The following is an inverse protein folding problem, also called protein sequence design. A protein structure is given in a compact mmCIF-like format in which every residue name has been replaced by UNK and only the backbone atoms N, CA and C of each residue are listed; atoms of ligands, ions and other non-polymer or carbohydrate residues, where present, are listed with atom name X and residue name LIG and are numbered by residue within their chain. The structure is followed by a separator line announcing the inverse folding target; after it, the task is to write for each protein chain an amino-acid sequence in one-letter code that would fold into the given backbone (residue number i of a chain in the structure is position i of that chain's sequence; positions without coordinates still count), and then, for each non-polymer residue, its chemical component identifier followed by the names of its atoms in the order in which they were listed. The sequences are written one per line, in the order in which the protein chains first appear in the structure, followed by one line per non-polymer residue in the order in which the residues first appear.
data_IF_658616880977
#
_entry.id   IF_658616880977
#
_cell.length_a   1.000
_cell.length_b   1.000
_cell.length_c   1.000
_cell.angle_alpha   90.00
_cell.angle_beta   90.00
_cell.angle_gamma   90.00
#
_symmetry.space_group_name_H-M   'P 1'
#
loop_
_entity.id
_entity.type
_entity.pdbx_description
1 polymer ?
#
# COMPACT_ATOMS: atom_id res chain seq x y z
N UNK A 1 -10.37 19.94 -9.17
CA UNK A 1 -9.17 18.83 -9.37
C UNK A 1 -9.15 18.79 -7.72
N UNK A 2 -8.68 18.26 -7.51
CA UNK A 2 -8.79 17.76 -5.82
C UNK A 2 -7.24 18.68 -5.05
N UNK A 3 -8.10 19.64 -4.08
CA UNK A 3 -7.30 20.26 -3.21
C UNK A 3 -6.14 19.75 -1.90
N UNK A 4 -5.96 18.80 -2.03
CA UNK A 4 -5.69 17.89 -1.33
C UNK A 4 -4.49 16.79 -2.03
N UNK A 5 -3.59 16.27 -1.03
CA UNK A 5 -2.70 15.51 -1.35
C UNK A 5 -3.48 14.01 -1.54
N UNK A 6 -2.97 13.41 -2.84
CA UNK A 6 -3.06 11.79 -3.26
C UNK A 6 -1.83 11.34 -3.08
N UNK A 7 -2.11 10.29 -2.02
CA UNK A 7 -1.22 9.08 -1.32
C UNK A 7 -0.52 8.45 -2.42
N UNK A 8 0.71 8.74 -2.96
CA UNK A 8 1.23 7.90 -4.18
C UNK A 8 2.35 6.90 -3.75
N UNK A 9 2.16 5.48 -3.73
CA UNK A 9 3.26 4.47 -2.99
C UNK A 9 4.17 4.21 -4.07
N UNK A 10 5.86 4.53 -3.79
CA UNK A 10 6.77 4.44 -4.68
C UNK A 10 7.80 3.92 -3.27
N UNK A 11 7.82 2.01 -3.35
CA UNK A 11 8.42 1.66 -2.64
C UNK A 11 10.15 1.86 -3.42
N UNK A 12 10.64 1.18 -2.42
CA UNK A 12 12.18 1.05 -2.61
C UNK A 12 12.86 -0.54 -3.19
N UNK A 13 12.05 -0.99 -2.25
CA UNK A 13 12.35 -2.70 -2.26
C UNK A 13 10.83 -3.55 -2.42
N UNK A 14 11.24 -3.99 -3.26
CA UNK A 14 9.81 -5.46 -3.46
C UNK A 14 10.97 -7.17 -3.07
N UNK A 15 9.83 -7.98 -2.30
CA UNK A 15 10.60 -9.34 -1.61
C UNK A 15 11.86 -8.91 -0.99
N UNK A 16 12.81 -8.39 -0.81
CA UNK A 16 14.24 -7.65 -0.60
C UNK A 16 14.92 -7.52 -1.14
N UNK A 17 14.67 -7.55 -2.71
CA UNK A 17 14.94 -6.80 -3.87
C UNK A 17 14.81 -5.20 -4.21
N UNK A 18 16.06 -4.67 -4.02
CA UNK A 18 16.00 -3.54 -3.89
C UNK A 18 15.45 -2.69 -5.36
N UNK A 19 14.88 -1.42 -5.39
CA UNK A 19 14.36 -1.25 -6.51
C UNK A 19 15.00 -0.05 -6.72
N UNK A 20 15.58 0.25 -8.39
CA UNK A 20 16.36 1.19 -8.56
C UNK A 20 15.67 2.66 -8.28
N UNK A 21 16.54 3.62 -8.41
CA UNK A 21 16.04 4.80 -8.45
C UNK A 21 15.66 5.43 -9.69
N UNK A 22 15.67 4.60 -10.41
CA UNK A 22 15.45 4.83 -11.93
C UNK A 22 13.86 4.40 -12.28
N UNK A 23 13.55 3.06 -11.75
CA UNK A 23 12.46 2.00 -11.81
C UNK A 23 11.31 3.08 -10.98
N UNK A 24 11.51 3.30 -9.63
CA UNK A 24 11.12 4.91 -9.09
C UNK A 24 10.74 6.04 -9.67
N UNK A 25 11.84 6.22 -10.28
CA UNK A 25 11.34 7.74 -10.83
C UNK A 25 10.58 7.37 -12.44
N UNK A 26 10.51 6.12 -13.04
CA UNK A 26 9.49 5.77 -13.72
C UNK A 26 8.49 5.94 -13.42
N UNK A 27 8.11 5.33 -12.45
CA UNK A 27 6.46 5.01 -12.03
C UNK A 27 6.37 6.50 -11.53
N UNK A 28 6.92 7.20 -11.28
CA UNK A 28 6.44 8.54 -10.83
C UNK A 28 6.05 9.29 -12.24
N UNK A 29 7.10 9.28 -13.05
CA UNK A 29 6.71 10.09 -14.33
C UNK A 29 5.29 9.35 -15.15
N UNK A 30 5.18 7.89 -15.40
CA UNK A 30 4.10 7.14 -15.87
C UNK A 30 2.95 7.64 -15.34
N UNK A 31 2.77 8.26 -13.94
CA UNK A 31 1.69 8.57 -13.04
C UNK A 31 1.71 10.57 -13.63
N UNK A 32 2.75 10.79 -13.81
CA UNK A 32 2.28 12.51 -14.09
C UNK A 32 1.95 12.53 -15.66
N UNK A 33 2.72 11.70 -16.65
CA UNK A 33 2.08 11.43 -18.06
C UNK A 33 0.47 11.07 -17.79
N UNK A 34 0.01 10.17 -16.86
CA UNK A 34 -1.52 9.82 -16.91
C UNK A 34 -2.18 10.91 -16.60
N UNK A 35 -1.85 11.88 -15.20
CA UNK A 35 -2.50 12.37 -14.70
C UNK A 35 -2.64 13.68 -15.61
N UNK A 36 -1.86 14.00 -16.46
CA UNK A 36 -1.55 15.31 -17.71
C UNK A 36 -2.31 15.18 -18.88
N UNK A 37 -2.45 14.03 -19.04
CA UNK A 37 -3.35 13.38 -20.07
C UNK A 37 -5.07 13.74 -19.47
N UNK A 38 -5.65 12.92 -18.20
CA UNK A 38 -7.09 13.73 -18.03
C UNK A 38 -6.81 14.69 -17.36
N UNK A 39 -5.95 15.76 -17.65
CA UNK A 39 -6.41 16.81 -17.61
C UNK A 39 -5.26 17.97 -16.83
N UNK A 40 -4.45 17.47 -15.55
CA UNK A 40 -3.67 18.25 -15.35
C UNK A 40 -2.32 19.09 -15.62
N UNK A 41 -2.59 20.39 -15.36
CA UNK A 41 -1.37 21.45 -15.52
C UNK A 41 -0.27 21.40 -15.13
N UNK A 42 0.02 21.06 -14.18
CA UNK A 42 1.03 20.17 -13.01
C UNK A 42 0.60 19.32 -12.47
N UNK A 43 1.86 18.55 -11.84
CA UNK A 43 1.73 17.22 -11.27
C UNK A 43 3.17 17.37 -10.42
N UNK A 44 2.94 17.31 -8.79
CA UNK A 44 3.86 17.51 -8.16
C UNK A 44 3.87 16.18 -7.51
N UNK A 45 5.65 16.27 -6.95
CA UNK A 45 5.66 14.67 -5.94
C UNK A 45 6.26 15.31 -4.55
N UNK A 46 5.99 15.24 -3.37
CA UNK A 46 6.79 15.89 -2.10
C UNK A 46 8.05 15.13 -1.88
N UNK A 47 8.33 15.71 -1.89
CA UNK A 47 10.50 15.52 -1.72
C UNK A 47 10.82 15.66 0.06
N UNK A 48 11.33 14.75 0.70
CA UNK A 48 11.95 15.09 2.28
C UNK A 48 13.51 16.02 1.55
N UNK A 49 13.44 16.97 1.83
CA UNK A 49 14.65 17.56 1.94
C UNK A 49 15.61 18.53 2.46
N UNK A 50 16.72 18.61 2.75
CA UNK A 50 17.57 19.70 3.68
C UNK A 50 17.29 21.08 3.44
N UNK A 51 17.17 21.87 3.87
CA UNK A 51 17.22 23.56 3.63
C UNK A 51 18.03 24.11 2.29
N UNK A 52 18.85 23.69 2.38
CA UNK A 52 19.79 24.19 0.67
C UNK A 52 19.08 23.52 -0.13
N UNK A 53 18.63 22.06 -0.14
CA UNK A 53 17.87 21.79 -1.42
C UNK A 53 16.39 22.40 -1.74
N UNK A 54 15.57 22.49 -0.35
CA UNK A 54 14.25 23.40 -0.79
C UNK A 54 14.22 24.60 -1.10
N UNK A 55 15.66 25.57 -0.77
CA UNK A 55 15.98 26.82 -1.03
C UNK A 55 16.46 26.78 -2.86
N UNK A 56 17.00 26.05 -3.38
CA UNK A 56 16.85 25.76 -4.74
C UNK A 56 16.35 25.36 -5.74
N UNK A 57 15.49 24.36 -4.60
CA UNK A 57 14.55 23.96 -5.49
C UNK A 57 12.98 25.08 -6.28
N UNK A 58 13.34 25.91 -4.94
CA UNK A 58 12.37 26.89 -4.86
C UNK A 58 12.68 27.95 -5.82
N UNK A 59 14.12 28.48 -5.79
CA UNK A 59 14.47 29.76 -6.74
C UNK A 59 14.65 29.13 -8.29
N UNK A 60 15.19 27.88 -8.44
CA UNK A 60 14.53 26.82 -10.00
C UNK A 60 13.60 27.42 -10.27
N UNK A 61 12.31 27.15 -9.84
CA UNK A 61 11.09 27.38 -10.41
C UNK A 61 10.49 28.78 -10.66
N UNK A 62 11.12 29.61 -9.18
CA UNK A 62 11.03 30.58 -9.35
C UNK A 62 11.53 31.95 -10.63
N UNK A 63 12.67 31.40 -11.39
CA UNK A 63 13.48 31.49 -12.36
C UNK A 63 12.80 31.19 -13.61
N UNK A 64 11.84 30.55 -13.80
CA UNK A 64 11.28 29.29 -14.73
C UNK A 64 11.94 28.38 -14.88
N UNK A 65 12.74 27.59 -14.47
CA UNK A 65 12.98 26.72 -14.33
C UNK A 65 12.85 24.97 -14.31
N UNK A 66 12.71 24.29 -14.47
CA UNK A 66 12.61 22.60 -14.48
C UNK A 66 13.59 22.04 -13.70
N UNK A 67 14.83 22.17 -14.34
CA UNK A 67 15.91 21.39 -13.89
C UNK A 67 16.41 21.76 -12.10
N UNK A 68 16.31 21.23 -11.13
CA UNK A 68 16.58 21.77 -9.60
C UNK A 68 18.23 21.18 -9.42
N UNK A 69 18.70 20.49 -10.01
CA UNK A 69 19.80 19.21 -9.91
C UNK A 69 20.44 19.21 -8.89
N UNK A 70 19.07 18.67 -8.07
CA UNK A 70 18.61 17.72 -6.95
C UNK A 70 19.35 16.73 -7.12
N UNK A 71 20.50 15.91 -6.16
CA UNK A 71 21.27 14.70 -6.13
C UNK A 71 21.76 14.54 -4.63
N UNK A 72 21.71 12.63 -4.15
CA UNK A 72 21.66 12.38 -3.08
C UNK A 72 21.72 11.00 -3.00
N UNK A 73 21.34 10.28 -2.26
CA UNK A 73 20.79 9.19 -1.83
C UNK A 73 19.25 9.15 -1.68
N UNK A 74 18.60 8.17 -1.65
CA UNK A 74 17.18 7.62 -1.47
C UNK A 74 15.63 8.34 -2.56
N UNK A 75 15.37 9.27 -1.96
CA UNK A 75 14.58 10.21 -2.80
C UNK A 75 15.42 11.31 -3.61
N UNK A 76 16.54 11.53 -3.03
CA UNK A 76 17.50 12.35 -3.90
C UNK A 76 17.89 11.88 -5.16
N UNK A 77 17.74 11.09 -5.12
CA UNK A 77 18.77 9.31 -6.06
C UNK A 77 17.24 9.47 -7.33
N UNK A 78 16.27 9.68 -6.88
CA UNK A 78 15.02 9.17 -7.53
C UNK A 78 14.88 10.37 -8.24
N UNK A 79 14.48 11.66 -7.43
CA UNK A 79 14.65 12.88 -7.94
C UNK A 79 15.52 13.41 -8.99
N UNK A 80 16.76 13.14 -8.97
CA UNK A 80 18.10 12.94 -9.99
C UNK A 80 17.70 12.18 -11.08
N UNK A 81 17.33 11.01 -11.03
CA UNK A 81 16.92 9.92 -12.28
C UNK A 81 15.68 10.82 -12.67
N UNK A 82 14.52 11.41 -12.28
CA UNK A 82 13.54 12.05 -12.79
C UNK A 82 13.84 13.25 -13.89
N UNK A 83 14.24 14.15 -13.29
CA UNK A 83 15.75 14.93 -13.77
C UNK A 83 16.10 14.51 -15.15
N UNK A 84 17.02 13.55 -15.08
CA UNK A 84 16.95 12.75 -16.30
C UNK A 84 16.74 12.30 -17.26
N UNK A 85 15.66 11.29 -17.10
CA UNK A 85 14.37 10.76 -17.69
C UNK A 85 13.59 11.56 -18.43
N UNK A 86 14.03 13.43 -17.91
CA UNK A 86 12.97 14.26 -18.46
C UNK A 86 13.79 15.00 -19.52
N UNK A 87 14.84 14.21 -20.33
CA UNK A 87 15.53 14.89 -21.21
C UNK A 87 15.35 13.62 -22.09
N UNK A 88 15.16 12.50 -21.52
CA UNK A 88 14.64 11.27 -22.73
C UNK A 88 13.60 12.19 -23.26
N UNK A 89 13.08 11.54 -24.99
CA UNK A 89 12.28 11.48 -25.99
C UNK A 89 10.63 11.20 -25.34
N UNK A 90 10.31 9.82 -24.59
CA UNK A 90 9.39 9.42 -23.91
C UNK A 90 9.15 10.46 -22.79
N UNK A 91 9.85 11.24 -22.34
CA UNK A 91 8.94 11.98 -21.13
C UNK A 91 9.41 13.61 -20.98
N UNK A 92 9.94 13.65 -22.35
CA UNK A 92 10.69 15.42 -22.30
C UNK A 92 9.17 16.19 -22.56
N UNK A 93 7.60 15.59 -23.02
CA UNK A 93 6.84 16.98 -22.75
C UNK A 93 6.31 16.94 -21.41
N UNK A 94 7.16 16.27 -20.46
CA UNK A 94 6.42 16.48 -19.27
C UNK A 94 7.37 17.47 -18.29
N UNK A 95 8.46 18.29 -18.94
CA UNK A 95 9.31 18.83 -18.35
C UNK A 95 8.58 20.59 -17.73
N UNK A 96 8.11 21.22 -18.10
CA UNK A 96 7.05 22.02 -17.66
C UNK A 96 5.47 21.45 -16.98
N UNK A 97 5.27 20.29 -17.00
CA UNK A 97 4.50 19.74 -16.14
C UNK A 97 4.60 19.80 -14.83
N UNK A 98 5.77 18.38 -14.73
CA UNK A 98 6.26 17.62 -13.44
C UNK A 98 7.24 18.91 -12.52
N UNK A 99 6.71 19.03 -11.20
CA UNK A 99 7.12 19.29 -10.00
C UNK A 99 8.22 18.69 -8.60
N UNK A 100 9.20 18.53 -8.50
CA UNK A 100 9.58 18.40 -7.44
C UNK A 100 8.78 19.38 -6.19
N UNK A 101 8.12 18.64 -5.06
CA UNK A 101 7.49 19.82 -3.93
C UNK A 101 8.70 19.41 -2.94
N UNK A 102 9.18 20.04 -2.79
CA UNK A 102 10.34 20.27 -1.48
C UNK A 102 9.63 20.39 0.16
N UNK A 103 9.96 19.57 0.82
CA UNK A 103 9.38 19.58 2.28
C UNK A 103 10.67 19.57 3.29
N UNK A 104 10.76 20.26 3.89
CA UNK A 104 12.41 21.48 4.71
C UNK A 104 12.33 19.88 6.12
N UNK A 105 13.40 19.31 6.11
CA UNK A 105 13.26 17.89 7.21
C UNK A 105 14.55 18.62 7.93
N UNK A 106 15.46 18.96 7.54
CA UNK A 106 16.95 18.88 8.24
C UNK A 106 17.70 20.38 7.51
N UNK A 107 18.86 20.85 7.90
CA UNK A 107 19.58 21.25 7.28
C UNK A 107 21.25 20.73 7.85
N UNK A 108 22.25 21.16 6.79
CA UNK A 108 23.44 20.75 7.00
C UNK A 108 24.09 21.79 7.82
N UNK A 109 24.96 22.22 8.57
CA UNK A 109 26.15 23.27 8.81
C UNK A 109 27.26 23.60 7.70
N UNK A 110 28.14 24.27 7.98
CA UNK A 110 29.03 24.54 6.65
C UNK A 110 30.32 23.64 6.82
N UNK A 111 30.15 22.46 7.74
CA UNK A 111 31.36 21.51 8.22
C UNK A 111 30.36 19.66 7.66
N UNK A 112 28.92 20.19 6.63
CA UNK A 112 28.65 19.43 6.55
C UNK A 112 27.75 18.26 7.72
N UNK A 113 27.17 18.61 9.29
CA UNK A 113 27.07 17.83 10.20
C UNK A 113 25.72 18.24 10.03
N UNK A 114 24.72 17.61 10.24
CA UNK A 114 23.34 17.38 9.59
C UNK A 114 22.23 17.67 11.11
N UNK A 115 21.51 18.79 11.20
CA UNK A 115 21.17 19.63 12.22
C UNK A 115 19.32 19.81 12.01
N UNK A 116 18.75 19.97 12.87
CA UNK A 116 17.33 20.74 12.92
C UNK A 116 17.16 22.10 11.87
N UNK A 117 16.34 21.32 11.01
CA UNK A 117 16.24 22.70 9.68
C UNK A 117 15.57 24.09 10.69
N UNK A 118 15.73 25.44 10.58
CA UNK A 118 14.83 26.31 11.12
C UNK A 118 13.47 26.27 10.81
N UNK A 119 12.98 26.66 11.67
CA UNK A 119 11.56 26.21 11.77
C UNK A 119 10.33 27.06 10.56
N UNK A 120 11.38 28.06 10.71
CA UNK A 120 10.59 29.37 9.64
C UNK A 120 10.60 28.55 7.79
N UNK A 121 11.90 27.77 7.99
CA UNK A 121 11.99 26.79 6.63
C UNK A 121 10.99 25.52 6.18
N UNK A 122 10.91 25.50 7.39
CA UNK A 122 9.25 23.99 7.43
C UNK A 122 8.83 24.72 7.56
N UNK A 123 8.07 26.10 7.69
CA UNK A 123 6.86 26.64 7.39
C UNK A 123 6.79 26.69 6.13
N UNK A 124 7.78 27.51 5.45
CA UNK A 124 7.86 28.31 4.79
C UNK A 124 7.61 27.05 3.62
N UNK A 125 8.41 25.99 3.49
CA UNK A 125 8.46 24.31 2.72
C UNK A 125 7.08 23.93 2.62
N UNK A 126 6.17 24.12 3.38
CA UNK A 126 4.83 23.61 3.88
C UNK A 126 3.78 24.40 2.91
N UNK A 127 4.11 25.76 3.57
CA UNK A 127 2.92 26.98 2.63
C UNK A 127 3.46 26.68 1.58
N UNK A 128 4.47 26.57 0.63
CA UNK A 128 4.84 26.28 -0.86
C UNK A 128 3.88 24.92 -1.06
N UNK A 129 4.08 23.89 -0.66
CA UNK A 129 3.33 22.63 -1.23
C UNK A 129 1.94 22.84 -0.82
N UNK A 130 1.26 23.92 -0.26
CA UNK A 130 -0.06 24.04 -0.29
C UNK A 130 -0.19 24.79 -1.15
N UNK A 131 0.66 25.56 -1.60
CA UNK A 131 0.20 27.08 -2.78
C UNK A 131 0.69 26.08 -4.17
N UNK A 132 1.16 25.41 -4.35
CA UNK A 132 1.25 24.27 -5.01
C UNK A 132 -0.40 24.23 -5.57
N UNK A 133 -1.07 23.30 -4.62
CA UNK A 133 -2.31 22.87 -4.45
C UNK A 133 -3.38 23.75 -5.16
N UNK A 134 -3.21 25.22 -4.20
CA UNK A 134 -4.27 26.15 -4.61
C UNK A 134 -3.86 26.66 -5.67
N UNK A 135 -2.98 26.61 -6.59
CA UNK A 135 -2.91 26.91 -7.83
C UNK A 135 -3.38 25.92 -8.78
N UNK A 136 -3.91 25.06 -8.78
CA UNK A 136 -4.17 23.56 -9.41
C UNK A 136 -3.78 22.71 -9.19
N UNK A 137 -2.59 22.84 -8.89
CA UNK A 137 -1.83 21.86 -9.08
C UNK A 137 -1.76 20.15 -8.14
N UNK A 138 -1.73 18.80 -9.23
CA UNK A 138 -1.87 17.71 -7.90
C UNK A 138 -0.92 17.54 -7.75
N UNK A 139 -0.80 17.42 -6.13
CA UNK A 139 0.32 16.78 -5.34
C UNK A 139 0.00 15.55 -4.72
N UNK A 140 1.20 14.81 -5.36
CA UNK A 140 1.02 13.28 -5.23
C UNK A 140 1.84 13.16 -3.81
N UNK A 141 1.54 12.70 -2.34
CA UNK A 141 2.25 12.57 -1.18
C UNK A 141 3.10 11.53 -1.62
N UNK A 142 4.14 11.38 -1.40
CA UNK A 142 5.12 10.03 -1.26
C UNK A 142 4.98 9.30 -0.03
N UNK A 143 4.47 7.61 -0.36
CA UNK A 143 4.37 6.92 0.29
C UNK A 143 5.26 5.59 0.03
N UNK A 144 5.76 4.78 0.96
CA UNK A 144 6.09 3.15 0.63
C UNK A 144 5.89 2.73 1.57
N UNK A 145 6.50 1.45 1.51
CA UNK A 145 6.25 -0.05 1.91
C UNK A 145 6.37 -0.18 3.84
N UNK A 146 7.11 0.90 4.21
CA UNK A 146 7.67 1.02 5.32
C UNK A 146 6.44 2.49 6.02
N UNK A 147 5.81 3.48 5.22
CA UNK A 147 4.96 4.06 5.47
C UNK A 147 4.04 4.00 6.39
N UNK A 148 3.16 4.14 7.36
CA UNK A 148 2.08 3.91 7.77
C UNK A 148 0.88 4.65 7.54
N UNK A 149 -0.08 3.94 7.56
CA UNK A 149 -1.25 4.66 7.06
C UNK A 149 -1.38 5.74 6.90
N UNK A 150 -2.05 6.88 6.23
CA UNK A 150 -2.63 8.52 6.64
C UNK A 150 -1.06 9.14 6.96
N UNK A 151 0.26 8.72 6.55
CA UNK A 151 1.30 9.13 6.69
C UNK A 151 2.08 9.53 5.13
N UNK A 152 2.86 10.50 5.17
CA UNK A 152 3.60 10.42 4.38
C UNK A 152 5.30 10.11 4.57
N UNK A 153 6.34 9.36 3.65
CA UNK A 153 7.30 9.49 3.58
C UNK A 153 8.46 10.60 3.92
N UNK A 154 8.00 11.36 4.51
CA UNK A 154 8.87 12.94 5.40
C UNK A 154 9.87 12.77 6.45
N UNK A 155 11.03 12.85 6.62
CA UNK A 155 11.77 12.83 7.59
C UNK A 155 12.34 11.58 7.89
N UNK A 156 12.79 10.63 7.21
CA UNK A 156 13.75 9.50 7.01
C UNK A 156 14.87 9.52 6.94
N UNK A 157 15.22 8.59 7.38
CA UNK A 157 17.39 8.85 7.59
C UNK A 157 17.95 9.68 8.60
N UNK A 158 18.47 10.35 7.56
CA UNK A 158 19.47 11.61 8.27
C UNK A 158 18.14 12.23 9.79
N UNK A 159 17.40 12.92 8.91
CA UNK A 159 16.57 13.45 9.05
C UNK A 159 15.50 12.81 10.27
N UNK A 160 15.43 11.96 10.97
CA UNK A 160 14.97 11.15 11.70
C UNK A 160 15.68 11.62 13.25
N UNK A 161 16.69 11.50 13.22
CA UNK A 161 17.70 11.37 14.39
C UNK A 161 18.09 13.43 14.83
N UNK A 162 17.79 14.36 13.87
CA UNK A 162 17.88 15.81 14.07
C UNK A 162 16.57 16.64 14.15
N UNK A 163 15.55 16.08 13.53
CA UNK A 163 14.32 17.01 13.45
C UNK A 163 13.84 17.00 14.98
N UNK A 164 12.93 18.23 15.31
CA UNK A 164 12.41 18.51 16.37
C UNK A 164 11.69 17.87 16.36
N UNK A 165 10.85 17.46 17.71
CA UNK A 165 9.38 17.04 17.98
C UNK A 165 8.46 17.98 17.40
N UNK A 166 8.76 19.40 17.98
CA UNK A 166 8.22 20.46 17.07
C UNK A 166 7.49 20.72 15.78
N UNK A 167 9.29 20.31 14.90
CA UNK A 167 9.50 20.07 13.31
C UNK A 167 8.23 18.99 13.31
N UNK A 168 8.25 17.83 13.57
CA UNK A 168 7.52 16.79 13.21
C UNK A 168 5.69 16.67 13.10
N UNK A 169 5.98 17.03 14.42
CA UNK A 169 4.45 17.40 14.76
C UNK A 169 3.90 18.71 13.60
N UNK A 170 4.50 19.67 13.08
CA UNK A 170 4.44 20.67 12.40
C UNK A 170 3.98 20.18 10.59
N UNK A 171 4.84 18.92 10.31
CA UNK A 171 4.47 18.27 9.18
C UNK A 171 3.34 17.08 9.30
N UNK A 172 3.28 16.73 9.92
CA UNK A 172 2.43 15.93 10.44
C UNK A 172 1.41 16.32 10.59
N UNK A 173 0.72 17.19 11.08
CA UNK A 173 -0.27 18.45 11.50
C UNK A 173 -0.59 18.45 9.64
N UNK A 174 0.62 19.57 8.98
CA UNK A 174 -0.18 19.83 8.10
C UNK A 174 -0.62 18.37 6.91
N UNK A 175 0.37 17.18 7.10
CA UNK A 175 -0.12 16.39 6.00
C UNK A 175 -1.35 15.62 6.36
N UNK A 176 -1.99 15.77 7.89
CA UNK A 176 -3.27 15.41 8.49
C UNK A 176 -4.46 16.03 7.89
N UNK A 177 -4.15 17.84 7.59
CA UNK A 177 -4.87 18.37 7.17
C UNK A 177 -5.50 18.50 5.62
N UNK A 178 -4.52 18.29 5.12
CA UNK A 178 -4.20 18.33 3.43
C UNK A 178 -4.55 16.99 2.92
N UNK A 179 -4.10 15.50 3.73
CA UNK A 179 -4.72 14.62 3.33
C UNK A 179 -6.48 14.55 3.28
N UNK A 180 -7.20 13.81 1.96
CA UNK A 180 -8.64 13.67 1.92
C UNK A 180 -8.60 13.19 3.17
N UNK A 181 -9.83 13.34 4.17
CA UNK A 181 -10.41 12.45 4.49
C UNK A 181 -11.42 11.47 3.47
N UNK A 182 -11.59 10.40 3.81
CA UNK A 182 -12.80 9.58 3.04
C UNK A 182 -14.10 10.39 2.92
N UNK A 183 -14.35 10.64 2.11
CA UNK A 183 -15.60 11.27 2.07
C UNK A 183 -16.57 10.53 1.40
N UNK A 184 -17.15 9.54 2.51
CA UNK A 184 -18.69 8.93 1.75
C UNK A 184 -19.49 9.63 1.39
N UNK A 185 -19.78 9.57 0.26
CA UNK A 185 -20.75 10.74 -0.76
C UNK A 185 -20.69 11.82 -1.24
N UNK A 186 -20.60 12.22 -2.36
CA UNK A 186 -21.03 13.58 -3.50
C UNK A 186 -22.16 13.25 -3.73
N UNK A 187 -23.66 13.39 -3.11
CA UNK A 187 -24.38 13.23 -3.88
C UNK A 187 -24.77 15.15 -4.73
N UNK A 188 -24.38 15.41 -5.75
CA UNK A 188 -24.91 16.15 -6.57
C UNK A 188 -26.92 15.97 -6.99
N UNK A 189 -27.40 16.83 -7.11
CA UNK A 189 -28.95 16.60 -7.43
C UNK A 189 -29.13 16.42 -8.54
N UNK A 190 -30.01 15.05 -9.03
CA UNK A 190 -30.21 14.65 -10.48
C UNK A 190 -31.40 15.70 -11.24
N UNK A 191 -30.83 16.92 -12.02
CA UNK A 191 -32.37 17.06 -13.06
C UNK A 191 -32.54 16.12 -14.12
N UNK A 192 -33.62 15.63 -14.42
CA UNK A 192 -34.36 15.05 -15.09
C UNK A 192 -33.53 14.88 -16.60
N UNK A 193 -33.48 14.06 -17.07
CA UNK A 193 -32.54 14.04 -18.70
C UNK A 193 -33.44 14.05 -20.25
N UNK A 194 -32.79 15.01 -20.97
CA UNK A 194 -33.71 14.52 -22.56
C UNK A 194 -32.76 14.11 -22.95
N UNK A 195 -33.03 13.07 -23.91
CA UNK A 195 -32.24 12.29 -24.69
C UNK A 195 -31.13 12.47 -25.58
N UNK A 196 -30.18 11.60 -25.25
CA UNK A 196 -30.15 10.73 -26.73
C UNK A 196 -28.59 10.04 -26.54
N UNK A 197 -29.10 8.49 -26.92
CA UNK A 197 -28.26 7.78 -27.75
C UNK A 197 -26.61 7.14 -27.14
N UNK A 198 -26.82 6.06 -26.94
CA UNK A 198 -25.78 5.02 -26.89
C UNK A 198 -24.32 5.01 -26.63
N UNK A 199 -24.05 4.01 -25.43
CA UNK A 199 -22.29 3.84 -25.03
C UNK A 199 -22.38 2.86 -23.63
N UNK A 200 -22.60 1.76 -24.26
CA UNK A 200 -21.36 1.19 -22.94
C UNK A 200 -22.16 0.70 -21.34
N UNK A 201 -22.61 -0.05 -21.20
CA UNK A 201 -22.68 -1.09 -19.88
C UNK A 201 -21.19 -1.70 -19.47
N UNK A 202 -20.89 -0.66 -18.89
CA UNK A 202 -19.60 -1.07 -17.91
C UNK A 202 -19.43 -0.28 -16.59
N UNK A 203 -19.97 0.31 -16.40
CA UNK A 203 -20.33 1.07 -15.34
C UNK A 203 -20.82 0.82 -13.60
N UNK A 204 -21.45 -0.72 -13.74
CA UNK A 204 -21.78 -0.67 -12.66
C UNK A 204 -21.04 -1.95 -11.76
N UNK A 205 -19.60 -2.58 -13.00
CA UNK A 205 -18.89 -3.46 -12.08
C UNK A 205 -17.51 -2.90 -11.68
N UNK A 206 -17.71 -1.32 -11.66
CA UNK A 206 -16.64 -0.86 -11.15
C UNK A 206 -16.85 -0.41 -9.42
N UNK A 207 -18.16 -0.59 -9.12
CA UNK A 207 -18.39 -0.22 -7.24
C UNK A 207 -17.92 -1.48 -6.66
N UNK A 208 -17.83 -2.55 -7.36
CA UNK A 208 -17.34 -3.62 -6.40
C UNK A 208 -16.03 -3.69 -5.89
N UNK A 209 -14.89 -3.32 -6.02
CA UNK A 209 -13.41 -3.05 -5.98
C UNK A 209 -13.09 -2.60 -4.99
N UNK A 210 -13.60 -1.49 -3.61
CA UNK A 210 -13.54 -1.12 -2.74
C UNK A 210 -13.64 -2.16 -1.57
N UNK A 211 -13.85 -3.88 -1.82
CA UNK A 211 -14.02 -4.38 -0.30
C UNK A 211 -12.50 -4.89 -0.16
N UNK A 212 -11.49 -4.46 0.61
CA UNK A 212 -11.01 -5.04 1.26
C UNK A 212 -10.24 -5.92 0.69
N UNK A 213 -9.27 -6.37 -0.19
CA UNK A 213 -9.16 -7.29 -0.63
C UNK A 213 -8.06 -8.32 0.65
N UNK A 214 -8.04 -9.20 0.72
CA UNK A 214 -7.35 -10.31 1.94
C UNK A 214 -6.73 -11.39 1.00
N UNK A 215 -5.42 -10.84 1.76
CA UNK A 215 -4.44 -12.05 1.16
C UNK A 215 -4.09 -13.23 2.17
N UNK A 216 -3.85 -13.98 1.78
CA UNK A 216 -3.78 -15.15 2.94
C UNK A 216 -2.31 -16.26 2.34
N UNK A 217 -1.59 -16.65 3.10
CA UNK A 217 0.16 -17.67 2.69
C UNK A 217 -0.68 -18.86 3.17
N UNK A 218 -0.92 -19.88 2.37
CA UNK A 218 -0.74 -21.02 2.29
C UNK A 218 0.26 -22.12 2.22
N UNK A 219 0.49 -23.05 3.13
CA UNK A 219 1.34 -24.53 3.58
C UNK A 219 0.43 -25.36 2.74
N UNK A 220 0.67 -25.95 1.71
CA UNK A 220 0.05 -27.38 1.57
C UNK A 220 0.61 -28.35 0.50
N UNK A 221 0.68 -29.70 0.87
CA UNK A 221 1.00 -30.75 -0.44
C UNK A 221 0.29 -30.76 -1.53
N UNK A 222 -0.84 -30.34 -1.28
CA UNK A 222 -1.88 -30.07 -2.57
C UNK A 222 -1.87 -28.98 -3.09
N UNK A 223 -0.57 -28.55 -3.19
CA UNK A 223 -0.93 -26.74 -3.92
C UNK A 223 -1.39 -26.92 -5.37
N UNK A 224 -1.20 -27.71 -6.53
CA UNK A 224 -1.68 -27.60 -7.93
C UNK A 224 -2.85 -27.60 -7.26
N UNK A 225 -3.81 -28.74 -6.70
CA UNK A 225 -5.23 -29.04 -7.00
C UNK A 225 -5.87 -27.70 -6.63
N UNK A 226 -5.13 -27.16 -4.74
CA UNK A 226 -5.86 -25.76 -4.59
C UNK A 226 -6.03 -24.71 -5.46
N UNK A 227 -4.80 -24.19 -6.21
CA UNK A 227 -4.69 -23.57 -7.40
C UNK A 227 -5.56 -23.81 -8.16
N UNK A 228 -6.22 -25.04 -8.58
CA UNK A 228 -7.50 -25.33 -9.59
C UNK A 228 -8.49 -25.01 -8.94
N UNK A 229 -8.64 -25.35 -7.82
CA UNK A 229 -9.70 -25.20 -7.17
C UNK A 229 -10.33 -23.60 -6.58
N UNK A 230 -8.82 -22.64 -6.54
CA UNK A 230 -9.46 -21.50 -6.18
C UNK A 230 -9.71 -20.62 -7.92
N UNK A 231 -8.73 -20.98 -8.89
CA UNK A 231 -9.13 -20.70 -10.01
C UNK A 231 -10.31 -20.95 -10.70
N UNK A 232 -11.19 -21.91 -9.93
CA UNK A 232 -12.64 -22.23 -10.48
C UNK A 232 -13.79 -21.32 -9.41
N UNK A 233 -12.86 -20.82 -8.38
CA UNK A 233 -13.69 -20.30 -7.07
C UNK A 233 -13.69 -19.06 -7.58
N UNK A 234 -12.80 -18.23 -7.68
CA UNK A 234 -13.06 -16.68 -7.74
C UNK A 234 -13.11 -16.39 -9.74
N UNK A 235 -12.90 -17.08 -10.72
CA UNK A 235 -13.33 -16.91 -11.71
C UNK A 235 -12.22 -16.23 -12.34
N UNK A 236 -12.01 -16.73 -13.69
CA UNK A 236 -10.98 -16.10 -14.84
C UNK A 236 -10.20 -14.71 -14.69
N UNK A 237 -11.41 -13.55 -14.97
CA UNK A 237 -10.82 -12.54 -14.37
C UNK A 237 -10.29 -12.11 -13.25
N UNK A 238 -10.70 -12.31 -11.89
CA UNK A 238 -10.20 -12.18 -10.60
C UNK A 238 -8.85 -13.34 -11.01
N UNK A 239 -8.78 -13.97 -11.39
CA UNK A 239 -7.09 -15.03 -11.30
C UNK A 239 -6.50 -14.11 -12.65
N UNK A 240 -6.64 -13.68 -13.25
CA UNK A 240 -6.05 -12.73 -14.14
C UNK A 240 -5.37 -11.65 -13.49
N UNK A 241 -6.43 -11.02 -12.93
CA UNK A 241 -5.68 -9.26 -11.95
C UNK A 241 -5.28 -9.49 -10.74
N UNK A 242 -5.56 -10.84 -10.30
CA UNK A 242 -4.42 -11.39 -9.03
C UNK A 242 -4.28 -12.91 -8.81
N UNK A 243 -3.61 -12.80 -9.94
CA UNK A 243 -2.57 -14.15 -10.15
C UNK A 243 -1.78 -14.54 -8.63
N UNK A 244 -2.48 -15.89 -8.34
CA UNK A 244 -1.56 -16.38 -6.97
C UNK A 244 -0.42 -16.93 -7.18
N UNK A 245 0.30 -16.00 -6.02
CA UNK A 245 2.06 -16.46 -5.85
C UNK A 245 2.40 -17.45 -5.20
N UNK A 246 3.65 -18.16 -5.79
CA UNK A 246 4.03 -18.55 -4.60
C UNK A 246 5.52 -18.47 -4.00
N UNK A 247 5.83 -18.08 -3.14
CA UNK A 247 6.83 -17.58 -2.42
C UNK A 247 8.49 -18.29 -2.38
N UNK A 248 9.10 -18.14 -1.48
CA UNK A 248 10.51 -18.85 -1.56
C UNK A 248 10.18 -20.20 -1.19
N UNK A 249 9.61 -20.31 -0.18
CA UNK A 249 9.30 -21.39 0.58
C UNK A 249 8.62 -22.54 0.22
N UNK A 250 7.45 -21.83 -0.75
CA UNK A 250 7.10 -22.70 -1.58
C UNK A 250 5.14 -22.92 -1.74
N UNK A 251 5.27 -22.04 -0.48
CA UNK A 251 3.76 -21.35 -0.13
C UNK A 251 3.19 -20.63 -0.77
N UNK A 252 2.03 -20.69 -1.03
CA UNK A 252 0.68 -20.52 -1.92
C UNK A 252 0.09 -18.89 -1.36
N UNK A 253 0.54 -17.99 -2.27
CA UNK A 253 -0.59 -16.59 -1.98
C UNK A 253 -1.77 -16.34 -2.01
N UNK A 254 -2.96 -16.63 -1.80
CA UNK A 254 -4.02 -16.36 -2.76
C UNK A 254 -4.96 -14.70 -1.88
N UNK A 255 -5.78 -13.95 -3.23
CA UNK A 255 -6.29 -13.17 -3.03
C UNK A 255 -7.95 -13.09 -2.84
N UNK A 256 -8.68 -12.91 -2.28
CA UNK A 256 -9.89 -13.07 -1.62
C UNK A 256 -10.37 -11.74 -1.86
N UNK A 257 -11.99 -11.69 -2.25
CA UNK A 257 -12.60 -10.52 -2.56
C UNK A 257 -13.62 -10.38 -1.53
N UNK A 258 -13.19 -11.31 -0.23
CA UNK A 258 -13.78 -10.35 1.28
C UNK A 258 -13.31 -11.61 2.30
N UNK A 259 -13.95 -11.57 3.31
CA UNK A 259 -13.20 -12.33 4.54
C UNK A 259 -14.21 -13.80 4.19
N UNK A 260 -15.91 -13.19 3.79
CA UNK A 260 -16.39 -14.52 3.91
C UNK A 260 -16.39 -15.15 2.38
N UNK A 261 -15.27 -14.64 1.55
CA UNK A 261 -15.41 -15.46 0.16
C UNK A 261 -14.09 -16.72 0.34
N UNK A 262 -13.18 -15.68 1.40
CA UNK A 262 -12.20 -16.68 2.09
C UNK A 262 -12.35 -17.88 2.78
N UNK A 263 -13.45 -17.33 3.49
CA UNK A 263 -14.04 -18.37 4.53
C UNK A 263 -14.29 -19.53 4.01
N UNK A 264 -15.66 -19.12 3.22
CA UNK A 264 -16.71 -20.23 2.22
C UNK A 264 -15.49 -20.89 1.49
N UNK A 265 -14.22 -20.64 0.63
CA UNK A 265 -13.26 -21.24 -0.21
C UNK A 265 -12.78 -22.12 0.54
N UNK A 266 -12.06 -21.83 1.81
CA UNK A 266 -11.36 -22.91 3.06
C UNK A 266 -12.14 -23.67 3.71
N UNK A 267 -13.48 -23.51 3.86
CA UNK A 267 -14.24 -24.64 4.11
C UNK A 267 -14.62 -25.51 2.78
N UNK A 268 -15.11 -25.10 1.69
CA UNK A 268 -14.95 -26.25 0.79
C UNK A 268 -14.49 -26.84 0.52
N UNK A 269 -12.79 -26.28 0.67
CA UNK A 269 -11.14 -27.17 0.79
C UNK A 269 -11.39 -28.30 1.85
N UNK A 270 -11.34 -27.95 3.05
CA UNK A 270 -11.78 -28.62 4.48
C UNK A 270 -12.96 -30.12 4.36
N UNK A 271 -13.90 -29.69 3.53
CA UNK A 271 -14.93 -30.63 3.31
C UNK A 271 -14.43 -31.73 2.57
N UNK A 272 -13.89 -31.37 1.29
CA UNK A 272 -13.42 -31.71 0.10
C UNK A 272 -11.89 -33.05 0.95
N UNK A 273 -11.57 -32.81 2.24
CA UNK A 273 -10.71 -33.78 2.78
C UNK A 273 -9.51 -33.01 2.67
N UNK A 274 -9.56 -31.65 1.88
CA UNK A 274 -7.80 -31.39 1.80
C UNK A 274 -7.20 -30.90 2.86
N UNK A 275 -5.55 -31.22 3.03
CA UNK A 275 -4.81 -30.86 4.14
C UNK A 275 -4.37 -29.18 3.63
N UNK A 276 -4.34 -28.26 4.74
CA UNK A 276 -3.41 -27.25 4.81
C UNK A 276 -3.38 -26.31 5.86
N UNK A 277 -2.70 -25.45 5.79
CA UNK A 277 -2.15 -24.59 7.03
C UNK A 277 -2.19 -23.12 6.31
N UNK A 278 -3.15 -22.08 6.79
CA UNK A 278 -3.48 -20.55 6.84
C UNK A 278 -2.66 -19.91 7.19
N UNK A 279 -1.74 -18.93 6.86
CA UNK A 279 -0.88 -18.26 7.81
C UNK A 279 -0.93 -16.75 7.34
N UNK A 280 -0.91 -15.65 8.44
CA UNK A 280 -1.18 -14.24 8.29
C UNK A 280 0.47 -13.91 7.57
N UNK A 281 0.09 -13.62 6.36
CA UNK A 281 1.67 -12.43 5.77
C UNK A 281 1.58 -11.49 6.97
N UNK A 282 1.55 -11.20 7.92
CA UNK A 282 1.97 -9.47 8.60
C UNK A 282 2.87 -10.54 9.82
N UNK A 283 2.30 -11.24 10.14
CA UNK A 283 2.71 -11.69 11.50
C UNK A 283 3.14 -13.38 11.72
N UNK A 284 3.35 -13.70 10.33
CA UNK A 284 3.81 -15.47 10.07
C UNK A 284 3.16 -16.19 11.07
N UNK A 285 1.97 -15.93 11.70
CA UNK A 285 1.06 -16.93 12.71
C UNK A 285 -0.02 -17.83 11.79
N UNK A 286 -0.13 -18.72 12.39
CA UNK A 286 -1.21 -19.76 11.95
C UNK A 286 -2.49 -18.94 12.29
N UNK A 287 -3.52 -18.88 11.63
CA UNK A 287 -4.68 -18.48 11.68
C UNK A 287 -6.08 -19.60 11.41
N UNK A 288 -5.97 -20.43 10.88
CA UNK A 288 -6.44 -21.39 10.58
C UNK A 288 -5.68 -22.58 9.64
N UNK A 289 -6.07 -24.10 9.78
CA UNK A 289 -6.06 -24.96 9.29
C UNK A 289 -7.33 -26.33 8.75
N UNK A 290 -6.87 -27.13 7.81
CA UNK A 290 -7.17 -28.68 7.82
C UNK A 290 -6.12 -29.41 8.13
N UNK A 291 -6.24 -30.56 8.40
CA UNK A 291 -5.43 -31.62 8.71
C UNK A 291 -6.07 -32.74 8.22
N UNK A 292 -7.32 -32.65 7.33
CA UNK A 292 -7.89 -33.36 5.92
C UNK A 292 -9.12 -34.35 6.47
N UNK A 293 -9.46 -34.40 7.61
CA UNK A 293 -10.63 -34.57 8.68
C UNK A 293 -12.10 -34.41 7.80
N UNK A 294 -11.89 -33.32 6.84
CA UNK A 294 -13.41 -32.57 6.76
C UNK A 294 -13.52 -31.35 7.47
N UNK A 295 -12.90 -30.96 8.26
CA UNK A 295 -12.74 -29.25 8.95
C UNK A 295 -12.03 -28.62 9.23
N UNK A 296 -11.91 -27.31 9.51
CA UNK A 296 -11.19 -25.86 9.34
C UNK A 296 -11.30 -25.92 11.20
N UNK A 297 -9.77 -25.65 11.74
CA UNK A 297 -9.69 -25.31 13.07
C UNK A 297 -8.89 -23.70 12.63
N UNK A 298 -8.85 -23.47 13.99
CA UNK A 298 -8.04 -22.48 14.58
C UNK A 298 -7.13 -22.83 15.69
N UNK A 299 -5.92 -22.74 15.45
CA UNK A 299 -5.38 -23.15 16.31
C UNK A 299 -4.98 -22.75 17.77
N UNK A 300 -5.16 -23.15 19.24
CA UNK A 300 -5.07 -22.29 20.28
C UNK A 300 -4.13 -23.49 21.39
N UNK A 301 -4.25 -22.65 22.41
CA UNK A 301 -3.41 -23.31 23.66
C UNK A 301 -3.88 -24.14 24.22
N UNK A 302 -5.10 -24.43 24.79
CA UNK A 302 -6.33 -25.90 25.44
C UNK A 302 -6.51 -26.47 23.62
N UNK A 303 -5.56 -26.34 22.52
CA UNK A 303 -5.91 -27.57 20.66
C UNK A 303 -6.50 -26.55 19.92
N UNK A 304 -7.01 -27.81 19.37
CA UNK A 304 -7.78 -27.08 17.84
C UNK A 304 -9.27 -26.26 18.04
N UNK A 305 -9.67 -25.59 17.97
CA UNK A 305 -10.88 -24.66 17.81
C UNK A 305 -11.63 -25.11 16.29
N UNK A 306 -12.81 -26.03 16.21
CA UNK A 306 -13.12 -25.60 15.00
C UNK A 306 -13.98 -24.39 14.66
N UNK A 307 -13.82 -23.93 13.21
CA UNK A 307 -14.58 -22.87 12.73
C UNK A 307 -15.59 -22.90 12.24
N UNK A 308 -16.82 -22.59 12.39
CA UNK A 308 -17.98 -22.71 12.45
C UNK A 308 -18.64 -20.80 12.21
N UNK A 309 -17.79 -20.29 12.39
CA UNK A 309 -18.66 -19.15 12.30
C UNK A 309 -18.16 -18.48 10.40
N UNK A 310 -18.69 -17.62 10.08
CA UNK A 310 -18.74 -17.25 8.68
C UNK A 310 -17.38 -16.35 8.49
N UNK A 311 -16.52 -15.91 9.71
CA UNK A 311 -15.26 -14.86 9.44
C UNK A 311 -13.89 -16.43 10.14
N UNK A 312 -13.28 -16.38 9.27
CA UNK A 312 -12.02 -17.40 9.75
C UNK A 312 -11.04 -16.55 10.09
N UNK A 313 -11.00 -15.21 9.53
CA UNK A 313 -9.51 -13.96 10.23
C UNK A 313 -9.97 -14.07 12.18
N UNK A 314 -9.05 -14.17 12.93
CA UNK A 314 -8.89 -14.00 14.16
C UNK A 314 -9.08 -12.53 14.90
N UNK A 315 -9.41 -12.01 15.54
CA UNK A 315 -9.77 -10.66 16.01
C UNK A 315 -8.59 -10.02 16.64
N UNK A 316 -7.44 -9.03 16.16
CA UNK A 316 -6.68 -8.76 17.02
C UNK A 316 -6.09 -9.08 18.25
N UNK A 317 -7.21 -9.09 19.10
CA UNK A 317 -7.00 -9.70 20.47
C UNK A 317 -6.56 -11.13 20.45
N UNK A 318 -7.34 -12.00 19.88
CA UNK A 318 -6.62 -13.45 19.73
C UNK A 318 -5.71 -13.77 19.12
N UNK A 319 -5.12 -12.84 17.98
CA UNK A 319 -3.58 -12.96 17.03
C UNK A 319 -2.16 -13.09 17.33
N UNK A 320 -2.29 -12.80 18.89
CA UNK A 320 -1.27 -12.93 19.89
C UNK A 320 -0.98 -14.44 20.54
N UNK A 321 -2.38 -14.76 20.38
CA UNK A 321 -2.21 -16.27 21.39
C UNK A 321 -2.48 -17.44 20.42
N UNK A 322 -1.94 -16.86 18.86
CA UNK A 322 -1.64 -17.97 17.90
C UNK A 322 0.03 -18.38 18.14
N UNK A 323 -0.22 -19.52 17.71
CA UNK A 323 1.52 -19.89 17.33
C UNK A 323 1.97 -19.44 15.60
N UNK A 324 3.49 -19.06 15.77
CA UNK A 324 3.92 -19.18 14.70
C UNK A 324 4.10 -20.22 13.84
N UNK A 325 4.19 -20.50 13.09
CA UNK A 325 4.65 -21.51 11.68
C UNK A 325 5.35 -22.46 12.35
N UNK A 326 6.32 -21.90 12.71
CA UNK A 326 7.77 -23.04 12.78
C UNK A 326 8.12 -23.44 14.59
N UNK A 327 6.42 -22.99 15.44
CA UNK A 327 5.93 -23.60 16.07
C UNK A 327 4.73 -24.61 16.00
N UNK A 328 4.17 -24.51 14.75
CA UNK A 328 2.92 -25.31 14.85
C UNK A 328 3.10 -26.71 14.33
N UNK A 329 2.50 -27.30 14.60
CA UNK A 329 2.70 -28.61 14.59
C UNK A 329 1.32 -28.95 13.97
N UNK A 330 1.12 -29.74 12.94
CA UNK A 330 -0.38 -29.51 12.55
C UNK A 330 -1.18 -31.28 13.34
N UNK A 331 -1.92 -30.97 13.72
CA UNK A 331 -2.61 -32.20 14.42
C UNK A 331 -2.85 -33.15 13.31
N UNK A 332 -3.09 -34.62 13.87
CA UNK A 332 -3.07 -36.17 13.05
C UNK A 332 -4.69 -36.30 13.43
N UNK A 333 -5.49 -36.70 11.96
CA UNK A 333 -6.91 -36.56 12.07
C UNK A 333 -7.64 -37.55 12.92
N UNK A 334 -6.97 -38.22 14.07
CA UNK A 334 -7.42 -38.98 15.27
C UNK A 334 -7.67 -37.92 16.18
N UNK A 335 -6.56 -37.40 16.13
CA UNK A 335 -6.69 -36.34 17.40
C UNK A 335 -7.51 -35.30 17.41
N UNK A 336 -8.04 -34.53 16.54
CA UNK A 336 -8.85 -33.57 16.40
C UNK A 336 -10.14 -34.11 16.59
N UNK A 337 -10.92 -35.30 16.22
CA UNK A 337 -11.60 -35.99 16.29
C UNK A 337 -12.07 -36.28 17.94
N UNK A 338 -11.26 -36.89 19.11
CA UNK A 338 -11.56 -36.84 20.27
C UNK A 338 -11.98 -35.21 20.71
N UNK A 339 -11.17 -34.32 20.34
CA UNK A 339 -11.34 -33.24 21.12
C UNK A 339 -12.38 -31.92 21.24
N UNK A 340 -13.43 -32.88 20.34
CA UNK A 340 -14.84 -32.38 19.93
C UNK A 340 -15.83 -32.85 20.24
N UNK A 341 -15.65 -34.29 20.92
CA UNK A 341 -16.74 -35.04 21.61
C UNK A 341 -16.75 -34.55 23.35
N UNK A 342 -17.59 -33.98 23.89
CA UNK A 342 -18.14 -33.74 25.06
C UNK A 342 -18.48 -35.52 25.73
N UNK A 343 -17.48 -35.37 26.49
CA UNK A 343 -18.18 -36.61 27.69
C UNK A 343 -19.53 -36.72 27.96
N UNK A 344 -19.49 -37.69 26.37
CA UNK A 344 -21.18 -38.18 27.05
C UNK A 344 -21.17 -39.11 26.88
N UNK A 345 -22.10 -40.01 28.86
CA UNK A 345 -21.80 -40.88 29.32
C UNK A 345 -20.73 -41.53 30.15
N UNK A 346 -20.82 -42.29 31.21
CA UNK A 346 -21.44 -42.51 32.13
C UNK A 346 -21.11 -42.38 33.64
#
# INVERSE_FOLDING_TARGET
MPNSIVPFRVDFEKNGTSISSRDQAIKILDEVARLHANGAKTVGITYSANQAQTDKIIDTYNKGGWKTGTNGANQASVISEIEQLLTEPKYQHLKGVYRTVPITTMKFDSKGNAGPADDDSVKKSLSHASQFMDDGGVLLGWTNQKTPEGRLAIGGGVAAGVQTSSQKQMINDWVKNNLQPPTLEDNLPLAPPKETVSGTSEMQDLQALARKKKSTSIQSEQTEALLEAYKKHCGEKWFKDNPPQKDEEGRLNLSFKSDEDMAAFFKEQADLGKSFIMIDEKTNKVIAFSNGDGKLYRPGKDGPQEITDKSITPKESEMSDLPELDKFKMPSKETTQESVTPLQQA
#
